data_IF_084835982067
#
_entry.id   IF_084835982067
#
_cell.length_a   1.000
_cell.length_b   1.000
_cell.length_c   1.000
_cell.angle_alpha   90.00
_cell.angle_beta   90.00
_cell.angle_gamma   90.00
#
_symmetry.space_group_name_H-M   'P 1'
#
loop_
_entity.id
_entity.type
_entity.pdbx_description
1 polymer ?
#
# COMPACT_ATOMS: atom_id res chain seq x y z
N UNK A 1 5.89 -0.96 -14.42
CA UNK A 1 6.74 -0.14 -15.50
C UNK A 1 8.10 -0.61 -15.05
N UNK A 2 8.77 0.13 -13.44
CA UNK A 2 9.88 0.68 -12.77
C UNK A 2 10.75 -0.90 -13.29
N UNK A 3 10.19 -2.43 -13.12
CA UNK A 3 10.94 -3.20 -13.25
C UNK A 3 9.88 -4.57 -13.47
N UNK A 4 9.59 -4.90 -14.55
CA UNK A 4 8.78 -6.00 -15.56
C UNK A 4 9.18 -7.53 -14.49
N UNK A 5 10.48 -7.90 -14.03
CA UNK A 5 10.32 -8.58 -12.93
C UNK A 5 9.69 -8.55 -11.69
N UNK A 6 9.44 -7.80 -10.86
CA UNK A 6 8.50 -7.11 -9.96
C UNK A 6 7.34 -7.39 -9.89
N UNK A 7 6.89 -6.85 -11.32
CA UNK A 7 4.96 -7.33 -11.85
C UNK A 7 5.21 -9.04 -11.55
N UNK A 8 5.66 -9.67 -12.40
CA UNK A 8 5.70 -11.33 -12.71
C UNK A 8 6.24 -11.52 -11.34
N UNK A 9 7.13 -11.68 -10.19
CA UNK A 9 7.05 -11.80 -9.04
C UNK A 9 5.77 -11.67 -8.75
N UNK A 10 5.36 -10.72 -8.43
CA UNK A 10 3.83 -10.40 -7.62
C UNK A 10 2.54 -10.67 -7.90
N UNK A 11 2.84 -12.20 -9.64
CA UNK A 11 1.73 -12.27 -9.81
C UNK A 11 2.06 -13.89 -9.44
N UNK A 12 3.21 -14.37 -8.72
CA UNK A 12 3.64 -15.77 -8.38
C UNK A 12 2.88 -15.57 -6.86
N UNK A 13 2.76 -16.96 -6.22
CA UNK A 13 1.69 -17.11 -5.44
C UNK A 13 2.84 -17.31 -3.86
N UNK A 14 3.67 -16.16 -3.95
CA UNK A 14 4.61 -15.81 -3.09
C UNK A 14 4.16 -15.72 -1.64
N UNK A 15 5.08 -15.42 -0.70
CA UNK A 15 5.03 -15.17 0.47
C UNK A 15 4.42 -13.62 0.86
N UNK A 16 3.36 -13.11 1.32
CA UNK A 16 3.09 -11.72 1.25
C UNK A 16 3.66 -11.21 2.18
N UNK A 17 4.16 -9.94 2.10
CA UNK A 17 4.74 -8.52 3.61
C UNK A 17 4.03 -8.00 3.94
N UNK A 18 3.69 -7.62 5.25
CA UNK A 18 3.22 -6.53 5.72
C UNK A 18 3.71 -5.83 6.25
N UNK A 19 3.55 -4.08 6.11
CA UNK A 19 3.59 -3.12 6.62
C UNK A 19 3.43 -2.00 7.11
N UNK A 20 3.95 -1.66 8.48
CA UNK A 20 3.26 -0.89 9.49
C UNK A 20 3.12 0.44 8.99
N UNK A 21 3.20 0.97 7.61
CA UNK A 21 2.95 1.76 6.48
C UNK A 21 1.76 1.66 5.76
N UNK A 22 1.96 0.86 5.06
CA UNK A 22 0.63 0.57 4.35
C UNK A 22 -0.39 0.05 5.66
N UNK A 23 -0.66 -1.03 6.52
CA UNK A 23 -1.53 -1.01 7.33
C UNK A 23 -2.37 0.17 7.70
N UNK A 24 -1.00 0.97 8.55
CA UNK A 24 -1.33 2.73 9.02
C UNK A 24 -2.16 3.42 8.21
N UNK A 25 -2.36 3.65 6.86
CA UNK A 25 -2.27 3.77 5.74
C UNK A 25 -4.39 3.50 5.75
N UNK A 26 -4.03 1.95 5.33
CA UNK A 26 -5.55 1.27 5.05
C UNK A 26 -6.22 1.42 6.72
N UNK A 27 -6.26 1.43 7.91
CA UNK A 27 -6.81 1.99 8.60
C UNK A 27 -7.35 3.01 8.88
N UNK A 28 -6.51 4.52 8.11
CA UNK A 28 -7.30 5.51 7.89
C UNK A 28 -8.10 5.52 6.88
N UNK A 29 -8.05 5.12 5.89
CA UNK A 29 -8.72 4.79 4.74
C UNK A 29 -10.28 4.42 5.20
N UNK A 30 -9.84 3.16 5.52
CA UNK A 30 -11.39 2.83 5.80
C UNK A 30 -11.90 3.52 7.13
N UNK A 31 -11.33 4.12 7.56
CA UNK A 31 -11.71 4.77 8.63
C UNK A 31 -12.88 6.25 8.22
N UNK A 32 -12.08 6.67 7.06
CA UNK A 32 -12.82 7.86 6.04
C UNK A 32 -14.11 7.21 5.65
N UNK A 33 -13.54 6.33 4.98
CA UNK A 33 -15.16 5.57 4.29
C UNK A 33 -15.99 5.44 5.15
N UNK A 34 -15.69 4.74 6.28
CA UNK A 34 -17.12 4.51 7.68
C UNK A 34 -17.69 5.75 8.28
N UNK A 35 -17.04 6.70 8.17
CA UNK A 35 -17.08 8.12 8.64
C UNK A 35 -18.19 8.65 7.87
N UNK A 36 -17.45 8.77 6.47
CA UNK A 36 -18.36 8.95 5.00
C UNK A 36 -20.11 8.39 4.94
N UNK A 37 -19.97 7.35 5.49
CA UNK A 37 -21.42 6.39 5.10
C UNK A 37 -21.75 6.27 6.51
N UNK A 38 -21.55 6.86 7.34
CA UNK A 38 -22.08 6.38 8.90
C UNK A 38 -23.78 7.02 8.74
N UNK A 39 -24.39 6.45 9.24
CA UNK A 39 -26.10 6.18 9.58
C UNK A 39 -26.01 7.52 10.77
N UNK A 40 -26.10 8.85 9.98
CA UNK A 40 -26.48 9.93 11.36
C UNK A 40 -27.72 10.08 11.20
N UNK A 41 -29.12 10.16 10.62
CA UNK A 41 -30.13 10.36 10.13
C UNK A 41 -31.02 10.72 11.45
N UNK A 42 -31.34 10.15 12.74
CA UNK A 42 -31.72 10.49 13.49
C UNK A 42 -31.10 11.16 14.73
N UNK A 43 -29.90 11.79 14.39
CA UNK A 43 -29.31 12.92 15.44
C UNK A 43 -29.55 13.84 15.46
N UNK A 44 -29.49 14.57 16.76
CA UNK A 44 -29.51 16.32 16.41
C UNK A 44 -29.44 16.95 15.57
N UNK A 45 -29.27 17.90 14.17
CA UNK A 45 -28.42 18.16 13.75
C UNK A 45 -27.67 19.76 14.24
N UNK A 46 -27.83 19.99 15.35
CA UNK A 46 -26.84 20.94 16.36
C UNK A 46 -26.03 20.32 16.96
N UNK A 47 -25.72 18.55 17.35
CA UNK A 47 -25.03 18.02 18.28
C UNK A 47 -23.56 18.48 17.81
N UNK A 48 -22.96 18.72 18.61
CA UNK A 48 -21.57 18.54 18.40
C UNK A 48 -21.01 17.57 19.57
N UNK A 49 -19.40 17.89 19.26
CA UNK A 49 -18.25 16.73 19.92
C UNK A 49 -18.58 15.13 19.84
N UNK A 50 -19.43 14.84 19.14
CA UNK A 50 -19.76 13.46 18.73
C UNK A 50 -18.14 13.20 17.49
N UNK A 51 -18.06 13.92 16.62
CA UNK A 51 -16.90 12.97 15.29
C UNK A 51 -15.83 12.95 15.71
N UNK A 52 -15.15 14.10 16.68
CA UNK A 52 -14.16 13.63 17.52
C UNK A 52 -14.18 12.14 18.46
N UNK A 53 -15.08 11.21 18.87
CA UNK A 53 -15.07 11.12 19.75
C UNK A 53 -15.51 9.20 18.83
N UNK A 54 -16.38 9.71 17.54
CA UNK A 54 -16.47 8.49 16.84
C UNK A 54 -15.66 8.04 15.88
N UNK A 55 -14.73 9.43 15.55
CA UNK A 55 -13.61 8.97 14.19
C UNK A 55 -12.39 8.08 15.32
N UNK A 56 -12.39 8.73 16.32
CA UNK A 56 -11.49 7.43 17.59
C UNK A 56 -11.64 6.29 17.63
N UNK A 57 -12.82 5.85 17.91
CA UNK A 57 -13.73 4.93 18.10
C UNK A 57 -13.64 3.64 16.84
N UNK A 58 -14.03 4.25 15.76
CA UNK A 58 -13.81 3.84 14.43
C UNK A 58 -11.83 3.72 13.88
N UNK A 59 -11.50 4.41 13.88
CA UNK A 59 -9.84 4.23 14.07
C UNK A 59 -9.30 2.94 14.86
N UNK A 60 -9.95 2.97 16.37
CA UNK A 60 -9.78 1.89 16.94
C UNK A 60 -10.21 0.72 16.29
N UNK A 61 -11.46 0.49 15.85
CA UNK A 61 -12.02 -0.82 15.29
C UNK A 61 -11.15 -1.09 13.97
N UNK A 62 -10.87 -0.71 13.19
CA UNK A 62 -9.83 -0.48 11.77
C UNK A 62 -8.49 -0.92 11.86
N UNK A 63 -8.01 -0.19 13.56
CA UNK A 63 -6.41 -0.72 13.98
C UNK A 63 -6.60 -2.14 14.19
N UNK A 64 -7.25 -2.51 15.13
CA UNK A 64 -7.80 -3.93 15.88
C UNK A 64 -7.64 -5.12 14.16
N UNK A 65 -8.41 -4.76 13.52
CA UNK A 65 -8.68 -5.23 12.08
C UNK A 65 -7.49 -5.55 11.37
N UNK A 66 -6.83 -4.40 11.57
CA UNK A 66 -5.49 -4.04 10.32
C UNK A 66 -4.90 -5.28 10.78
N UNK A 67 -4.39 -5.08 12.46
CA UNK A 67 -3.42 -5.31 13.48
C UNK A 67 -3.42 -6.91 13.00
N UNK A 68 -4.57 -7.70 13.11
CA UNK A 68 -5.06 -9.02 12.71
C UNK A 68 -4.81 -9.77 11.01
N UNK A 69 -4.89 -8.52 10.58
CA UNK A 69 -4.47 -9.00 9.13
C UNK A 69 -2.73 -9.26 8.85
N UNK A 70 -2.32 -7.89 9.62
CA UNK A 70 -0.87 -7.90 9.57
C UNK A 70 -0.32 -9.21 10.72
N UNK A 71 -0.91 -9.75 11.58
CA UNK A 71 -0.15 -10.91 11.89
C UNK A 71 -0.17 -11.92 11.14
N UNK A 72 -1.71 -11.93 10.38
CA UNK A 72 -1.67 -13.05 9.93
C UNK A 72 -0.68 -13.07 8.18
N UNK A 73 -0.38 -11.91 8.16
CA UNK A 73 0.55 -12.04 6.74
C UNK A 73 1.82 -12.88 7.25
N UNK A 74 1.78 -13.43 6.15
CA UNK A 74 3.40 -14.69 6.21
C UNK A 74 4.56 -13.97 6.88
N UNK A 75 4.66 -12.73 6.42
CA UNK A 75 6.00 -11.90 6.45
C UNK A 75 5.95 -10.53 6.81
N UNK A 76 5.87 -10.20 8.58
CA UNK A 76 5.99 -8.96 9.02
C UNK A 76 6.36 -9.11 10.07
N UNK A 77 6.88 -7.42 10.25
CA UNK A 77 7.85 -6.72 11.33
C UNK A 77 7.07 -7.28 12.36
N UNK A 78 7.13 -6.79 13.93
CA UNK A 78 6.84 -6.48 14.91
C UNK A 78 5.34 -5.43 14.32
N UNK A 79 4.32 -5.41 14.89
CA UNK A 79 3.70 -4.36 15.15
C UNK A 79 3.65 -2.96 16.15
N UNK A 80 3.54 -1.74 15.50
CA UNK A 80 3.78 -0.96 16.61
C UNK A 80 2.60 0.31 16.48
N UNK A 81 1.87 -0.01 18.24
CA UNK A 81 0.90 0.54 18.33
C UNK A 81 1.23 2.10 18.96
N UNK A 82 2.73 2.21 19.03
CA UNK A 82 3.09 3.99 19.25
C UNK A 82 2.69 4.69 18.08
N UNK A 83 2.28 3.90 16.98
CA UNK A 83 1.91 4.62 15.83
C UNK A 83 0.26 4.92 15.69
N UNK A 84 -0.10 4.66 16.67
CA UNK A 84 -1.80 4.48 16.49
C UNK A 84 -1.84 6.30 17.09
N UNK A 85 -1.46 7.07 17.66
CA UNK A 85 -1.44 8.23 17.46
C UNK A 85 -1.41 9.05 16.31
N UNK A 86 -0.55 9.23 15.59
CA UNK A 86 0.16 9.28 14.47
C UNK A 86 -1.17 8.73 13.51
N UNK A 87 -1.59 7.84 13.29
CA UNK A 87 -2.48 7.85 12.72
C UNK A 87 -4.28 7.86 12.76
N UNK A 88 -3.98 8.46 14.38
CA UNK A 88 -5.22 9.36 14.57
C UNK A 88 -5.32 10.84 14.25
N UNK A 89 -3.95 11.55 14.13
CA UNK A 89 -3.41 12.54 13.56
C UNK A 89 -3.82 12.38 12.05
N UNK A 90 -3.16 11.50 11.69
CA UNK A 90 -3.58 11.49 10.06
C UNK A 90 -5.03 11.53 9.41
N UNK A 91 -6.16 10.46 10.33
CA UNK A 91 -7.46 10.62 9.93
C UNK A 91 -7.74 12.27 10.52
N UNK A 92 -7.96 12.72 11.36
CA UNK A 92 -8.24 14.36 11.69
C UNK A 92 -7.45 15.21 10.86
N UNK A 93 -6.52 15.12 10.17
CA UNK A 93 -5.94 15.82 9.20
C UNK A 93 -7.06 15.56 7.52
N UNK A 94 -7.47 14.41 7.76
CA UNK A 94 -8.37 14.05 6.36
C UNK A 94 -9.37 14.18 6.70
N UNK A 95 -10.50 13.74 7.58
CA UNK A 95 -11.76 14.80 7.82
C UNK A 95 -11.50 16.33 8.00
N UNK A 96 -10.59 17.35 8.05
CA UNK A 96 -10.65 18.15 7.89
C UNK A 96 -10.49 18.87 6.46
N UNK A 97 -10.02 17.89 6.08
CA UNK A 97 -9.85 18.18 4.04
C UNK A 97 -11.14 18.04 3.45
N UNK A 98 -12.16 16.70 4.07
CA UNK A 98 -13.25 16.50 3.62
C UNK A 98 -14.31 17.70 4.42
N UNK A 99 -14.23 18.27 5.58
CA UNK A 99 -14.87 19.76 5.67
C UNK A 99 -14.45 20.93 4.69
N UNK A 100 -13.00 21.02 4.55
CA UNK A 100 -12.65 22.15 3.86
C UNK A 100 -13.31 21.80 2.41
N UNK A 101 -13.11 20.89 1.66
CA UNK A 101 -14.22 20.51 0.43
C UNK A 101 -15.60 20.49 0.63
N UNK A 102 -16.07 20.89 1.44
CA UNK A 102 -17.60 20.91 1.61
C UNK A 102 -17.49 22.62 2.07
N UNK A 103 -16.90 23.24 1.82
CA UNK A 103 -17.18 24.70 2.29
C UNK A 103 -17.35 25.06 3.49
N UNK A 104 -16.87 24.14 4.31
CA UNK A 104 -17.23 24.38 5.71
C UNK A 104 -16.05 25.53 6.59
N UNK A 105 -16.19 26.03 7.36
CA UNK A 105 -15.58 27.00 8.15
C UNK A 105 -13.93 25.95 8.27
N UNK A 106 -12.84 26.45 8.50
CA UNK A 106 -11.87 25.50 9.51
C UNK A 106 -12.20 25.30 10.69
N UNK A 107 -12.47 24.24 11.51
CA UNK A 107 -12.62 23.86 12.94
C UNK A 107 -12.21 22.35 13.17
N UNK A 108 -12.12 22.52 14.20
CA UNK A 108 -11.51 21.36 15.10
C UNK A 108 -12.45 20.41 15.04
N UNK A 109 -12.47 18.62 15.15
CA UNK A 109 -13.21 17.85 14.95
C UNK A 109 -14.93 17.96 16.15
N UNK A 110 -14.17 18.36 17.03
CA UNK A 110 -15.30 18.68 18.34
C UNK A 110 -15.92 19.97 18.41
N UNK A 111 -15.79 20.72 17.00
CA UNK A 111 -16.95 21.77 17.12
C UNK A 111 -17.59 21.51 15.91
N UNK A 112 -17.84 20.15 15.22
CA UNK A 112 -18.36 19.84 13.47
C UNK A 112 -19.47 19.57 14.67
N UNK A 113 -21.02 19.94 14.11
CA UNK A 113 -22.17 19.74 14.22
C UNK A 113 -22.94 18.26 13.35
N UNK A 114 -23.36 17.43 13.61
CA UNK A 114 -24.56 17.01 13.19
C UNK A 114 -24.75 17.17 11.32
N UNK A 115 -24.99 18.67 11.25
CA UNK A 115 -25.15 19.50 9.96
C UNK A 115 -24.16 19.55 9.18
N UNK A 116 -23.15 19.64 9.59
CA UNK A 116 -22.10 20.33 9.20
C UNK A 116 -21.99 18.63 8.40
N UNK A 117 -21.47 17.91 9.31
CA UNK A 117 -21.16 16.52 8.67
C UNK A 117 -22.08 16.01 7.78
N UNK A 118 -23.55 16.12 7.79
CA UNK A 118 -24.35 15.98 6.65
C UNK A 118 -23.90 16.63 5.37
N UNK A 119 -23.65 17.62 5.18
CA UNK A 119 -23.52 18.48 3.90
C UNK A 119 -22.23 17.92 3.72
N UNK A 120 -20.84 17.48 4.13
CA UNK A 120 -19.98 16.71 3.92
C UNK A 120 -20.48 15.15 3.11
N UNK A 121 -21.29 14.58 3.89
CA UNK A 121 -21.71 13.40 3.32
C UNK A 121 -22.49 14.00 1.84
N UNK A 122 -23.23 15.02 1.99
CA UNK A 122 -23.91 15.19 0.60
C UNK A 122 -23.05 15.73 -0.51
N UNK A 123 -21.35 15.83 -0.68
CA UNK A 123 -20.88 16.10 -1.32
C UNK A 123 -20.20 14.44 -1.86
N UNK A 124 -19.64 13.57 -0.74
CA UNK A 124 -19.51 12.46 -1.20
C UNK A 124 -20.31 11.29 -2.17
N UNK A 125 -20.31 11.37 -3.48
CA UNK A 125 -20.83 10.14 -4.14
C UNK A 125 -20.25 8.91 -3.80
N UNK A 126 -18.72 8.65 -4.01
CA UNK A 126 -18.88 7.17 -3.19
C UNK A 126 -17.61 7.47 -2.71
N UNK A 127 -17.49 6.04 -2.27
CA UNK A 127 -15.92 5.61 -1.15
C UNK A 127 -15.27 4.62 -1.22
N UNK A 128 -14.08 4.26 -1.63
CA UNK A 128 -13.43 2.95 -1.92
C UNK A 128 -13.96 2.54 -3.18
N UNK A 129 -14.13 2.92 -4.36
CA UNK A 129 -15.32 2.27 -5.45
C UNK A 129 -14.19 1.64 -6.23
N UNK A 130 -14.52 0.96 -7.01
CA UNK A 130 -14.22 0.04 -8.04
C UNK A 130 -14.10 0.48 -9.23
N UNK A 131 -12.86 1.22 -10.25
CA UNK A 131 -13.23 1.74 -11.22
C UNK A 131 -12.95 0.40 -12.24
N UNK A 132 -13.41 0.72 -13.06
CA UNK A 132 -12.84 -0.20 -14.35
C UNK A 132 -12.48 0.45 -15.73
N UNK A 133 -11.88 -0.16 -16.59
CA UNK A 133 -12.14 0.62 -18.09
C UNK A 133 -13.07 -0.42 -18.66
N UNK A 134 -13.86 0.36 -19.99
CA UNK A 134 -14.54 0.00 -20.71
C UNK A 134 -14.04 -1.73 -21.54
N UNK A 135 -12.85 -1.66 -21.51
CA UNK A 135 -12.03 -3.10 -22.13
C UNK A 135 -11.89 -3.88 -21.08
N UNK A 136 -12.27 -3.54 -19.89
CA UNK A 136 -12.16 -4.65 -18.98
C UNK A 136 -10.57 -5.35 -18.69
N UNK A 137 -10.06 -4.36 -19.08
CA UNK A 137 -8.30 -5.02 -18.70
C UNK A 137 -7.82 -4.48 -18.03
N UNK A 138 -8.07 -3.27 -17.34
CA UNK A 138 -7.31 -1.93 -16.43
C UNK A 138 -8.97 -1.86 -15.33
N UNK A 139 -7.81 -1.79 -14.14
CA UNK A 139 -9.08 -2.09 -12.67
C UNK A 139 -8.48 -0.68 -11.81
N UNK A 140 -9.14 -0.27 -11.05
CA UNK A 140 -8.33 0.95 -10.33
C UNK A 140 -9.61 1.10 -8.77
N UNK A 141 -8.82 1.67 -7.60
CA UNK A 141 -9.52 1.29 -6.91
C UNK A 141 -9.53 2.93 -6.23
N UNK A 142 -10.95 4.34 -5.99
CA UNK A 142 -10.44 4.99 -5.68
C UNK A 142 -10.87 5.16 -4.38
N UNK A 143 -10.14 6.16 -4.01
CA UNK A 143 -10.75 6.48 -2.05
C UNK A 143 -11.88 7.39 -2.00
N UNK A 144 -11.73 8.45 -2.87
CA UNK A 144 -12.91 9.56 -2.69
C UNK A 144 -13.43 9.85 -4.23
N UNK A 145 -14.85 9.78 -4.42
CA UNK A 145 -15.42 10.85 -5.77
C UNK A 145 -16.46 11.96 -5.08
N UNK A 146 -16.03 12.75 -5.34
CA UNK A 146 -16.98 13.87 -5.05
C UNK A 146 -17.01 15.06 -5.58
N UNK A 147 -18.63 15.32 -5.39
CA UNK A 147 -19.39 16.82 -6.11
C UNK A 147 -17.77 17.61 -6.35
N UNK A 148 -18.02 18.49 -7.31
CA UNK A 148 -16.80 19.46 -6.72
C UNK A 148 -17.58 20.81 -6.74
N UNK A 149 -16.84 21.28 -5.70
CA UNK A 149 -18.55 22.26 -4.90
C UNK A 149 -18.04 23.50 -5.71
N UNK A 150 -17.23 24.34 -6.87
CA UNK A 150 -17.24 25.04 -7.56
C UNK A 150 -17.61 25.24 -8.94
N UNK A 151 -18.28 24.02 -9.28
CA UNK A 151 -19.32 23.78 -10.26
C UNK A 151 -20.87 22.90 -9.82
N UNK A 152 -21.63 23.50 -10.55
CA UNK A 152 -23.12 22.73 -10.37
C UNK A 152 -22.77 21.20 -10.39
N UNK A 153 -23.60 20.75 -9.33
CA UNK A 153 -23.82 19.25 -9.03
C UNK A 153 -23.93 18.25 -10.29
N UNK A 154 -24.19 18.48 -11.22
CA UNK A 154 -24.12 17.60 -12.66
C UNK A 154 -23.60 18.33 -13.20
N UNK A 155 -22.16 19.18 -13.03
CA UNK A 155 -21.01 18.99 -13.99
C UNK A 155 -19.36 19.10 -13.68
N UNK A 156 -19.53 18.73 -12.03
CA UNK A 156 -17.69 18.36 -12.06
C UNK A 156 -18.10 17.48 -10.72
N UNK A 157 -16.59 16.77 -10.98
CA UNK A 157 -16.99 15.49 -10.03
C UNK A 157 -15.07 15.96 -9.59
N UNK A 158 -14.63 15.51 -8.83
CA UNK A 158 -13.28 15.45 -8.23
C UNK A 158 -13.06 13.76 -7.86
N UNK A 159 -11.91 12.88 -8.35
CA UNK A 159 -10.92 11.76 -8.37
C UNK A 159 -10.34 12.36 -6.85
N UNK A 160 -10.71 11.81 -5.69
CA UNK A 160 -9.62 12.27 -4.56
C UNK A 160 -9.37 10.71 -4.26
N UNK A 161 -7.79 10.89 -4.08
CA UNK A 161 -6.58 9.64 -3.75
C UNK A 161 -6.42 10.39 -2.53
N UNK A 162 -6.39 9.97 -1.08
CA UNK A 162 -5.67 9.77 0.38
C UNK A 162 -4.47 9.42 0.36
N UNK A 163 -3.06 10.23 0.62
CA UNK A 163 -1.92 9.78 0.87
C UNK A 163 -1.86 10.11 2.16
N UNK A 164 -1.42 9.04 2.97
CA UNK A 164 -1.34 9.09 4.51
C UNK A 164 0.20 9.16 4.67
N UNK A 165 1.12 8.99 3.28
CA UNK A 165 2.60 8.86 3.24
C UNK A 165 3.43 10.55 3.67
N UNK A 166 4.59 10.39 2.95
CA UNK A 166 5.66 11.67 2.81
C UNK A 166 5.05 12.71 2.02
N UNK A 167 4.67 13.49 1.94
CA UNK A 167 4.19 14.42 1.07
C UNK A 167 5.01 14.95 0.30
N UNK A 168 4.52 15.34 -1.29
CA UNK A 168 5.81 15.47 -2.13
C UNK A 168 6.26 17.23 -1.77
N UNK A 169 7.06 17.64 -1.95
CA UNK A 169 8.08 18.96 -2.41
C UNK A 169 7.42 20.13 -2.52
N UNK A 170 6.98 20.48 -3.73
CA UNK A 170 6.17 21.27 -4.73
C UNK A 170 5.13 20.69 -5.57
N UNK A 171 5.41 19.22 -5.93
CA UNK A 171 4.92 18.64 -7.12
C UNK A 171 4.54 17.45 -6.92
N UNK A 172 3.21 16.38 -6.98
CA UNK A 172 3.17 15.05 -7.23
C UNK A 172 4.23 14.43 -7.85
N UNK A 173 4.63 13.76 -7.02
CA UNK A 173 5.64 12.64 -7.79
C UNK A 173 4.66 11.56 -8.59
N UNK A 174 5.85 11.80 -9.98
CA UNK A 174 5.11 11.23 -11.47
C UNK A 174 4.30 9.59 -10.80
N UNK A 175 4.93 9.22 -10.05
CA UNK A 175 3.91 8.09 -9.76
C UNK A 175 2.23 7.93 -9.32
N UNK A 176 2.38 9.16 -8.58
CA UNK A 176 0.95 9.41 -7.89
C UNK A 176 0.13 10.11 -8.98
N UNK A 177 0.83 11.01 -9.90
CA UNK A 177 0.75 11.77 -10.79
C UNK A 177 -0.51 10.64 -11.51
N UNK A 178 0.44 10.06 -12.54
CA UNK A 178 -0.53 8.92 -13.29
C UNK A 178 -1.51 8.08 -12.73
N UNK A 179 -0.91 7.87 -11.34
CA UNK A 179 -2.42 6.92 -10.69
C UNK A 179 -3.58 7.97 -10.69
N UNK A 180 -3.46 8.96 -10.37
CA UNK A 180 -4.68 10.06 -10.60
C UNK A 180 -4.97 10.41 -11.73
N UNK A 181 -4.53 10.75 -12.70
CA UNK A 181 -4.45 10.58 -13.74
C UNK A 181 -5.04 9.33 -14.70
N UNK A 182 -4.78 7.93 -14.35
CA UNK A 182 -5.30 6.98 -14.89
C UNK A 182 -6.78 6.53 -14.57
N UNK A 183 -7.26 7.31 -12.99
CA UNK A 183 -8.61 7.12 -12.27
C UNK A 183 -9.53 8.39 -13.16
N UNK A 184 -9.17 9.12 -13.10
CA UNK A 184 -9.33 10.43 -14.13
C UNK A 184 -10.07 9.71 -15.49
N UNK A 185 -8.96 9.62 -16.07
CA UNK A 185 -9.64 8.80 -17.41
C UNK A 185 -10.51 7.80 -17.81
N UNK A 186 -10.43 6.94 -16.58
CA UNK A 186 -11.42 5.89 -16.69
C UNK A 186 -12.62 6.41 -16.35
N UNK A 187 -12.81 7.42 -15.20
CA UNK A 187 -13.93 8.16 -15.05
C UNK A 187 -14.71 8.64 -15.93
N UNK A 188 -13.70 9.40 -16.67
CA UNK A 188 -14.52 10.27 -17.95
C UNK A 188 -14.63 9.37 -19.14
N UNK A 189 -14.41 8.86 -19.02
CA UNK A 189 -15.08 7.59 -20.53
C UNK A 189 -16.14 6.62 -19.84
N UNK A 190 -16.03 6.86 -18.88
CA UNK A 190 -17.38 5.76 -18.40
C UNK A 190 -18.79 7.00 -17.79
N UNK A 191 -18.29 8.39 -18.02
CA UNK A 191 -19.00 9.25 -18.04
C UNK A 191 -18.90 10.68 -18.68
N UNK A 192 -18.84 10.45 -19.48
CA UNK A 192 -18.86 11.48 -20.90
C UNK A 192 -19.52 12.99 -20.98
N UNK A 193 -20.74 12.32 -20.56
CA UNK A 193 -21.31 13.87 -20.05
C UNK A 193 -20.90 14.74 -18.72
N UNK A 194 -20.16 14.09 -18.29
CA UNK A 194 -19.69 15.24 -17.47
C UNK A 194 -18.81 16.19 -17.64
N UNK A 195 -19.00 17.66 -17.62
CA UNK A 195 -18.01 18.36 -18.33
C UNK A 195 -16.94 18.52 -17.63
N UNK A 196 -16.61 18.40 -15.95
CA UNK A 196 -15.40 18.71 -15.48
C UNK A 196 -14.80 17.20 -14.93
N UNK A 197 -14.31 16.16 -14.39
CA UNK A 197 -13.40 15.31 -13.74
C UNK A 197 -11.95 16.00 -13.60
N UNK A 198 -11.43 16.23 -11.74
CA UNK A 198 -10.36 16.65 -11.71
C UNK A 198 -9.75 15.74 -10.67
N UNK A 199 -8.53 15.26 -10.89
CA UNK A 199 -8.00 14.61 -9.95
C UNK A 199 -7.14 15.24 -8.97
N UNK A 200 -6.96 14.87 -7.85
CA UNK A 200 -6.74 15.35 -6.77
C UNK A 200 -5.73 14.08 -5.82
N UNK A 201 -4.69 14.63 -5.27
CA UNK A 201 -3.58 14.23 -4.21
C UNK A 201 -4.05 14.54 -2.93
N UNK A 202 -4.59 13.58 -2.12
CA UNK A 202 -4.67 14.64 -0.57
C UNK A 202 -4.12 14.28 0.49
N UNK A 203 -3.15 15.12 0.60
CA UNK A 203 -2.15 14.30 2.01
C UNK A 203 -1.98 14.91 3.14
N UNK A 204 -2.38 13.57 3.82
CA UNK A 204 -3.33 14.09 5.43
C UNK A 204 -2.02 14.52 6.38
N UNK A 205 -0.91 14.15 6.12
CA UNK A 205 0.61 14.57 6.72
C UNK A 205 0.98 16.36 6.84
N UNK A 206 0.39 17.03 5.67
CA UNK A 206 0.23 18.63 5.93
C UNK A 206 -0.51 19.15 5.65
N UNK A 207 -1.92 18.26 5.38
CA UNK A 207 -3.43 18.76 5.13
C UNK A 207 -3.11 19.59 3.53
N UNK A 208 -2.72 19.38 2.49
CA UNK A 208 -2.20 19.95 1.58
C UNK A 208 -2.89 19.00 0.54
N UNK A 209 -3.90 19.96 -1.05
CA UNK A 209 -4.46 19.05 -2.04
C UNK A 209 -3.73 19.74 -3.18
N UNK A 210 -3.31 18.54 -4.08
CA UNK A 210 -2.41 18.48 -5.43
C UNK A 210 -3.56 17.97 -5.90
N UNK A 211 -3.57 19.44 -7.62
CA UNK A 211 -4.40 18.66 -8.60
C UNK A 211 -3.10 18.12 -9.36
N UNK A 212 -4.23 16.90 -10.00
CA UNK A 212 -3.00 16.24 -10.99
C UNK A 212 -3.13 16.61 -12.33
N UNK A 213 -2.24 17.60 -12.98
CA UNK A 213 -2.70 17.78 -14.50
C UNK A 213 -1.73 16.95 -15.42
N UNK A 214 -2.26 16.72 -16.66
CA UNK A 214 -1.66 16.40 -17.54
C UNK A 214 -2.39 15.92 -18.44
N UNK A 215 -1.43 15.05 -19.57
CA UNK A 215 -2.94 14.44 -20.51
C UNK A 215 -3.11 13.42 -20.27
N UNK A 216 -4.20 12.58 -20.95
CA UNK A 216 -4.45 11.99 -20.83
C UNK A 216 -3.93 10.35 -21.32
N UNK A 217 -4.25 9.20 -20.29
CA UNK A 217 -2.74 8.02 -19.93
C UNK A 217 -3.13 6.87 -20.08
N UNK A 218 -4.81 6.76 -20.63
CA UNK A 218 -5.16 5.80 -20.82
C UNK A 218 -4.72 4.51 -21.81
N UNK A 219 -4.46 5.28 -22.86
CA UNK A 219 -3.65 4.04 -23.88
C UNK A 219 -2.25 3.85 -23.70
N UNK A 220 -1.35 4.68 -23.11
CA UNK A 220 -0.38 4.10 -22.63
C UNK A 220 -0.72 3.13 -21.68
N UNK A 221 -1.85 3.25 -21.06
CA UNK A 221 -1.49 2.03 -20.19
C UNK A 221 -2.15 0.88 -20.11
N UNK A 222 -3.05 1.32 -21.56
CA UNK A 222 -3.78 -0.09 -22.09
C UNK A 222 -2.62 -0.78 -22.99
N UNK A 223 -1.11 -0.12 -23.37
CA UNK A 223 -0.07 -0.71 -24.25
C UNK A 223 0.89 -1.23 -23.09
N UNK A 224 0.97 -0.73 -22.05
CA UNK A 224 1.61 -1.21 -20.74
C UNK A 224 1.25 -2.62 -20.44
N UNK A 225 -0.29 -2.70 -20.33
CA UNK A 225 -0.64 -3.91 -20.01
C UNK A 225 -0.70 -5.05 -20.71
N UNK A 226 -0.54 -4.68 -22.03
CA UNK A 226 -0.93 -5.91 -23.32
C UNK A 226 0.96 -6.50 -23.67
N UNK A 227 1.80 -5.18 -23.24
CA UNK A 227 3.17 -5.97 -23.22
C UNK A 227 3.58 -6.49 -21.86
N UNK A 228 2.51 -6.71 -20.94
CA UNK A 228 3.11 -7.01 -19.75
C UNK A 228 2.05 -8.58 -19.53
N UNK A 229 2.13 -8.84 -20.24
CA UNK A 229 1.06 -10.06 -20.47
C UNK A 229 1.57 -11.42 -19.99
N UNK A 230 1.22 -11.72 -18.51
CA UNK A 230 1.56 -12.70 -17.43
C UNK A 230 2.40 -14.30 -18.34
N UNK A 231 3.70 -14.51 -18.19
CA UNK A 231 4.13 -15.76 -19.32
C UNK A 231 4.79 -16.74 -18.08
N UNK A 232 5.09 -18.07 -18.42
CA UNK A 232 5.69 -18.62 -17.79
C UNK A 232 6.94 -18.86 -17.23
N UNK A 233 7.49 -18.25 -18.89
CA UNK A 233 9.05 -17.36 -18.51
C UNK A 233 8.85 -16.00 -17.99
N UNK A 234 10.06 -15.62 -16.76
CA UNK A 234 9.70 -15.03 -15.69
C UNK A 234 10.62 -13.58 -17.29
N UNK A 235 9.95 -12.33 -16.70
CA UNK A 235 10.11 -10.96 -17.51
C UNK A 235 11.49 -10.50 -16.97
N UNK A 236 12.27 -10.38 -17.70
CA UNK A 236 13.76 -9.87 -17.46
C UNK A 236 13.60 -8.35 -16.17
N UNK A 237 14.44 -8.75 -15.05
CA UNK A 237 14.88 -7.34 -14.44
C UNK A 237 15.95 -5.83 -14.81
N UNK A 238 15.25 -5.09 -14.63
CA UNK A 238 16.12 -3.90 -14.19
C UNK A 238 16.44 -3.57 -13.24
N UNK A 239 17.74 -4.17 -12.37
CA UNK A 239 18.15 -3.40 -11.01
C UNK A 239 18.32 -2.14 -11.52
N UNK A 240 17.84 -1.68 -10.23
CA UNK A 240 18.17 -0.40 -9.60
C UNK A 240 18.41 -0.09 -7.98
N UNK A 241 18.93 1.00 -7.21
CA UNK A 241 18.84 1.31 -6.01
C UNK A 241 17.36 1.81 -5.86
N UNK A 242 17.01 2.53 -6.63
CA UNK A 242 15.35 3.06 -6.21
C UNK A 242 13.94 2.06 -6.01
N UNK A 243 14.12 0.78 -7.35
CA UNK A 243 13.11 -0.18 -7.33
C UNK A 243 13.35 -1.46 -6.72
N UNK A 244 15.07 -1.74 -6.73
CA UNK A 244 15.19 -2.56 -5.28
C UNK A 244 14.71 -2.42 -3.97
N UNK A 245 15.42 -1.45 -3.86
CA UNK A 245 15.44 -1.09 -2.38
C UNK A 245 13.86 -1.13 -1.48
N UNK A 246 12.69 -0.96 -2.48
CA UNK A 246 11.43 -0.85 -2.06
C UNK A 246 10.59 -2.44 -2.46
N UNK A 247 11.60 -3.38 -3.33
CA UNK A 247 10.78 -4.62 -3.69
C UNK A 247 10.09 -5.44 -2.45
N UNK A 248 9.81 -6.10 -2.73
CA UNK A 248 8.93 -6.74 -1.65
C UNK A 248 9.49 -8.41 -1.92
N UNK A 249 9.26 -8.67 -3.36
CA UNK A 249 9.76 -9.60 -4.20
C UNK A 249 11.42 -10.10 -4.63
N UNK A 250 12.57 -8.87 -3.97
CA UNK A 250 14.05 -9.01 -4.29
C UNK A 250 14.51 -10.28 -3.95
N UNK A 251 14.08 -11.26 -2.71
CA UNK A 251 14.47 -12.12 -2.28
C UNK A 251 14.26 -13.34 -3.32
N UNK A 252 13.66 -13.36 -3.94
CA UNK A 252 13.50 -14.24 -5.30
C UNK A 252 14.20 -14.16 -6.46
N UNK A 253 14.50 -12.71 -6.90
CA UNK A 253 15.13 -12.38 -7.87
C UNK A 253 16.45 -12.47 -7.73
N UNK A 254 16.82 -13.49 -8.74
CA UNK A 254 18.37 -13.55 -9.43
C UNK A 254 18.91 -12.58 -9.73
N UNK A 255 18.85 -11.50 -10.72
CA UNK A 255 18.95 -10.41 -11.14
C UNK A 255 19.64 -9.88 -9.63
N UNK A 256 19.15 -9.10 -8.97
CA UNK A 256 19.31 -8.33 -7.71
C UNK A 256 20.50 -9.02 -6.89
N UNK A 257 20.14 -10.32 -6.52
CA UNK A 257 20.80 -10.74 -5.99
C UNK A 257 22.57 -10.94 -6.88
N UNK A 258 22.61 -11.23 -7.85
CA UNK A 258 24.01 -10.77 -8.79
C UNK A 258 24.61 -9.50 -8.83
N UNK A 259 23.38 -8.59 -9.19
CA UNK A 259 23.84 -7.14 -9.21
C UNK A 259 24.12 -6.73 -7.86
N UNK A 260 23.49 -7.35 -6.56
CA UNK A 260 24.22 -6.83 -5.58
C UNK A 260 25.51 -7.36 -5.31
N UNK A 261 25.75 -8.74 -5.35
CA UNK A 261 26.69 -9.73 -5.03
C UNK A 261 28.21 -9.11 -5.90
N UNK A 262 27.75 -7.87 -7.15
CA UNK A 262 28.88 -7.78 -8.03
C UNK A 262 29.12 -6.18 -6.88
N UNK A 263 28.51 -5.43 -6.39
CA UNK A 263 28.66 -4.44 -5.42
C UNK A 263 28.00 -3.07 -6.54
N UNK A 264 27.02 -3.60 -7.86
CA UNK A 264 26.69 -2.83 -8.48
C UNK A 264 25.09 -1.96 -7.71
N UNK A 265 24.38 -2.34 -6.77
CA UNK A 265 23.57 -1.70 -6.15
C UNK A 265 24.20 -1.87 -4.84
N UNK A 266 24.11 -0.58 -4.34
CA UNK A 266 24.02 -0.34 -2.61
C UNK A 266 23.08 -1.35 -1.66
N UNK A 267 23.57 -2.01 -0.81
CA UNK A 267 23.03 -2.96 0.45
C UNK A 267 22.26 -2.00 1.15
N UNK A 268 20.95 -2.02 1.25
CA UNK A 268 20.78 -1.40 2.41
C UNK A 268 21.25 -2.11 4.05
N UNK A 269 22.14 -1.28 4.62
CA UNK A 269 22.81 -1.53 5.79
C UNK A 269 22.47 -3.02 6.87
N UNK A 270 20.51 -2.67 7.17
CA UNK A 270 20.36 -3.32 8.26
C UNK A 270 19.26 -4.79 8.18
N UNK A 271 18.95 -5.06 7.38
CA UNK A 271 18.32 -6.21 6.93
C UNK A 271 18.00 -6.79 5.68
N UNK A 272 18.30 -8.34 5.50
CA UNK A 272 18.13 -9.15 4.39
C UNK A 272 16.64 -10.04 4.78
N UNK A 273 15.89 -9.99 3.50
CA UNK A 273 15.32 -11.02 3.11
C UNK A 273 16.12 -12.27 2.11
N UNK A 274 16.44 -13.34 2.51
CA UNK A 274 16.80 -14.88 1.95
C UNK A 274 15.64 -15.88 1.82
N UNK A 275 15.52 -16.25 0.59
CA UNK A 275 15.33 -17.90 0.10
C UNK A 275 16.58 -18.50 0.48
N UNK A 276 15.94 -20.07 1.01
CA UNK A 276 17.67 -20.89 1.66
C UNK A 276 16.67 -21.68 1.79
N UNK A 277 18.03 -22.80 1.27
CA UNK A 277 17.61 -24.21 2.01
C UNK A 277 18.39 -24.80 3.38
N UNK A 278 17.81 -25.09 4.80
CA UNK A 278 18.61 -25.27 5.69
C UNK A 278 19.95 -26.57 5.44
N UNK A 279 20.87 -26.21 5.35
CA UNK A 279 21.78 -27.27 5.44
C UNK A 279 22.16 -27.82 6.94
N UNK A 280 22.11 -27.59 8.31
CA UNK A 280 22.02 -27.67 9.52
C UNK A 280 21.34 -26.88 10.62
N UNK A 281 21.06 -27.83 11.57
CA UNK A 281 19.92 -26.70 12.36
C UNK A 281 20.89 -27.39 13.97
N UNK A 282 20.89 -26.88 14.74
CA UNK A 282 20.74 -26.81 16.31
C UNK A 282 19.70 -26.48 16.99
N UNK A 283 18.92 -27.14 17.41
CA UNK A 283 17.40 -26.79 17.71
C UNK A 283 17.56 -26.55 19.28
N UNK A 284 18.35 -26.64 19.86
CA UNK A 284 18.85 -25.72 21.27
C UNK A 284 19.18 -24.42 20.96
N UNK A 285 20.39 -24.16 21.01
CA UNK A 285 20.98 -22.83 20.40
C UNK A 285 20.22 -22.16 19.34
N UNK A 286 19.70 -22.26 18.65
CA UNK A 286 19.07 -22.05 17.29
C UNK A 286 20.16 -21.83 16.53
N UNK A 287 21.01 -22.51 16.34
CA UNK A 287 22.41 -21.84 15.42
C UNK A 287 22.09 -22.69 14.19
N UNK A 288 22.20 -22.04 13.10
CA UNK A 288 21.64 -22.92 11.63
C UNK A 288 22.81 -22.63 10.52
N UNK A 289 23.08 -23.27 9.77
CA UNK A 289 23.47 -22.45 8.57
C UNK A 289 22.77 -23.28 7.51
N UNK A 290 22.61 -22.35 6.41
CA UNK A 290 21.73 -22.16 5.29
C UNK A 290 22.01 -21.88 4.36
N UNK A 291 22.23 -22.43 3.30
CA UNK A 291 22.31 -22.25 1.94
C UNK A 291 21.28 -21.03 0.96
N UNK A 292 21.96 -20.40 0.18
CA UNK A 292 20.92 -19.55 -0.25
C UNK A 292 20.36 -20.15 -1.88
N UNK A 293 19.47 -20.18 -1.52
CA UNK A 293 18.21 -21.03 -2.69
C UNK A 293 17.09 -20.65 -3.63
N UNK A 294 17.68 -18.80 -3.95
CA UNK A 294 16.23 -18.19 -4.74
C UNK A 294 16.17 -18.92 -5.79
N UNK A 295 14.91 -19.69 -5.78
CA UNK A 295 14.27 -20.26 -6.81
C UNK A 295 14.14 -18.95 -8.47
N UNK A 296 14.52 -20.36 -9.34
CA UNK A 296 14.71 -19.32 -10.76
C UNK A 296 13.73 -19.71 -11.65
N UNK A 297 13.81 -19.34 -12.54
CA UNK A 297 13.39 -19.64 -13.96
C UNK A 297 13.91 -21.07 -14.21
N UNK A 298 14.59 -20.98 -15.83
CA UNK A 298 14.87 -22.55 -16.19
C UNK A 298 15.99 -22.92 -15.60
N UNK A 299 16.70 -21.80 -15.08
CA UNK A 299 18.13 -22.15 -14.93
C UNK A 299 18.25 -23.03 -13.72
N UNK A 300 17.47 -22.79 -12.78
CA UNK A 300 17.58 -23.76 -11.54
C UNK A 300 18.02 -22.53 -10.34
N UNK A 301 17.86 -22.93 -9.13
CA UNK A 301 18.27 -22.28 -8.08
C UNK A 301 19.43 -21.53 -7.76
N UNK A 302 19.58 -20.42 -6.84
CA UNK A 302 20.70 -19.56 -7.10
C UNK A 302 21.40 -19.55 -5.77
N UNK A 303 22.05 -20.99 -5.60
CA UNK A 303 22.48 -21.57 -4.31
C UNK A 303 23.89 -21.85 -4.96
N UNK A 304 24.51 -22.80 -3.73
CA UNK A 304 25.84 -22.95 -3.37
C UNK A 304 26.42 -22.98 -2.92
N UNK A 305 28.16 -23.71 -2.14
CA UNK A 305 28.38 -23.39 -1.16
C UNK A 305 29.31 -21.46 -0.76
N UNK A 306 29.68 -21.11 -1.93
CA UNK A 306 29.55 -19.65 -1.87
C UNK A 306 28.62 -19.17 -1.33
N UNK A 307 27.29 -19.44 -1.08
CA UNK A 307 26.26 -18.80 -0.89
C UNK A 307 26.09 -19.41 0.40
N UNK A 308 26.88 -19.83 1.20
CA UNK A 308 26.26 -20.28 2.29
C UNK A 308 26.13 -19.37 3.93
N UNK A 309 25.69 -19.43 4.85
CA UNK A 309 25.88 -18.39 5.72
C UNK A 309 25.24 -19.15 7.14
N UNK A 310 26.16 -18.57 7.88
CA UNK A 310 25.48 -19.02 9.10
C UNK A 310 24.43 -18.00 9.96
N UNK A 311 23.19 -18.35 10.92
CA UNK A 311 23.07 -17.66 11.66
C UNK A 311 22.34 -18.06 12.60
N UNK A 312 22.08 -17.07 14.11
CA UNK A 312 21.70 -17.23 14.77
C UNK A 312 20.01 -17.24 15.09
N UNK A 313 18.86 -18.34 14.82
CA UNK A 313 17.44 -17.93 15.01
C UNK A 313 16.93 -17.74 16.79
N UNK A 314 16.21 -16.33 16.94
CA UNK A 314 15.42 -16.22 17.70
C UNK A 314 14.31 -16.03 18.23
N UNK A 315 13.86 -16.10 19.23
CA UNK A 315 12.40 -15.61 19.29
C UNK A 315 11.69 -16.47 18.65
N UNK A 316 10.60 -15.45 17.71
CA UNK A 316 9.55 -16.13 16.98
C UNK A 316 10.09 -17.16 16.21
N UNK A 317 11.08 -16.98 15.43
CA UNK A 317 11.78 -17.53 14.38
C UNK A 317 12.48 -18.91 14.98
N UNK A 318 13.23 -18.41 15.93
CA UNK A 318 13.47 -20.26 16.30
C UNK A 318 11.96 -21.07 17.05
N UNK A 319 11.33 -20.47 17.31
CA UNK A 319 9.78 -21.21 17.78
C UNK A 319 9.09 -21.74 16.61
N UNK A 320 8.80 -21.19 15.43
CA UNK A 320 8.47 -21.66 14.64
C UNK A 320 9.54 -22.79 13.96
N UNK A 321 10.78 -22.91 13.52
CA UNK A 321 11.39 -23.85 13.07
C UNK A 321 11.05 -25.09 13.68
N UNK A 322 11.55 -24.67 14.91
CA UNK A 322 11.46 -26.49 16.00
C UNK A 322 9.88 -26.65 15.52
N UNK A 323 8.79 -26.07 14.67
CA UNK A 323 7.20 -26.54 14.51
C UNK A 323 7.21 -27.00 13.49
N UNK A 324 8.16 -26.74 12.68
CA UNK A 324 8.34 -27.00 10.68
C UNK A 324 8.43 -28.77 11.43
N UNK A 325 7.80 -29.82 10.10
CA UNK A 325 8.00 -31.11 9.80
C UNK A 325 9.23 -31.28 9.24
N UNK A 326 10.34 -32.05 8.56
CA UNK A 326 11.24 -32.84 8.03
C UNK A 326 11.19 -32.49 6.67
N UNK A 327 9.68 -32.73 5.73
CA UNK A 327 9.46 -32.43 4.78
C UNK A 327 9.54 -30.97 4.38
N UNK A 328 8.65 -30.22 5.42
CA UNK A 328 8.87 -28.73 5.47
C UNK A 328 10.41 -28.13 5.35
N UNK A 329 11.03 -28.64 6.61
CA UNK A 329 12.23 -28.21 6.23
C UNK A 329 13.58 -28.80 5.63
N UNK A 330 13.17 -29.80 4.36
CA UNK A 330 13.90 -30.14 3.04
C UNK A 330 13.41 -29.32 2.39
N UNK A 331 12.53 -28.16 2.31
CA UNK A 331 11.75 -27.20 1.60
C UNK A 331 12.57 -25.94 1.30
N UNK A 332 12.26 -25.44 0.26
CA UNK A 332 12.51 -23.92 0.73
C UNK A 332 12.25 -23.22 1.66
N UNK A 333 13.02 -22.81 2.95
CA UNK A 333 12.61 -21.54 3.82
C UNK A 333 13.20 -19.90 3.51
N UNK A 334 12.04 -19.20 4.02
CA UNK A 334 12.28 -17.55 4.00
C UNK A 334 12.73 -17.06 5.06
N UNK A 335 14.21 -16.72 5.04
CA UNK A 335 14.23 -16.45 6.47
C UNK A 335 13.99 -14.39 5.90
N UNK A 336 13.33 -13.68 7.17
CA UNK A 336 12.45 -12.82 6.74
C UNK A 336 13.43 -11.51 7.67
N UNK A 337 14.17 -10.62 7.52
CA UNK A 337 14.79 -9.27 8.20
C UNK A 337 15.83 -9.84 9.00
N UNK A 338 16.44 -10.80 8.49
CA UNK A 338 17.89 -11.31 9.04
C UNK A 338 18.88 -9.95 9.07
N UNK A 339 19.38 -10.10 10.29
CA UNK A 339 20.79 -8.89 10.58
C UNK A 339 21.44 -9.21 10.06
N UNK A 340 22.30 -8.54 9.63
CA UNK A 340 24.02 -9.02 9.19
C UNK A 340 24.46 -8.69 10.77
N UNK A 341 25.35 -9.08 11.37
CA UNK A 341 26.56 -8.49 11.92
C UNK A 341 27.72 -8.08 11.80
#
# INVERSE_FOLDING_TARGET
EECPRKYWLSRQRLPRKASMAASSGTAIHNSVEDLCNLDISDRDAEEVGWLDSTAREVLERNWREERQEFLDTPRHPSWKNELFSKALDGLTSALGLLLEKATLPKQDLPGVSIRSWRQVQSIVIATEATLESDCGRLMGRLDLLILDPEKKEEEGWIVADLKTGRPPGSELDEKVRRQLLFYRDIMRQGNPEKKSIVAEGWYSSNETIYVADGNPILEEAIEAWESMAITKTPFQATPSESSCSFCDWKAWCPDWWVSRDRGLLEVGRTFRDEVTKLVRLDRESGAALFERATPLDDEGALGGSEYRFGAILKGRALEKIKQLEQDELDGYLFLGSARAD
#
